data_IF_045852345893
#
_entry.id   IF_045852345893
#
_cell.length_a   1.000
_cell.length_b   1.000
_cell.length_c   1.000
_cell.angle_alpha   90.00
_cell.angle_beta   90.00
_cell.angle_gamma   90.00
#
_symmetry.space_group_name_H-M   'P 1'
#
loop_
_entity.id
_entity.type
_entity.pdbx_description
1 polymer ?
#
# COMPACT_ATOMS: atom_id res chain seq x y z
N UNK A 1 9.58 12.05 -2.86
CA UNK A 1 10.08 10.67 -3.78
C UNK A 1 10.33 9.50 -2.98
N UNK A 2 11.50 9.49 -2.18
CA UNK A 2 12.03 8.30 -1.63
C UNK A 2 11.35 8.13 -0.14
N UNK A 3 11.49 9.48 0.62
CA UNK A 3 11.01 9.51 2.09
C UNK A 3 9.28 8.80 1.90
N UNK A 4 8.73 9.13 1.06
CA UNK A 4 7.02 8.85 1.03
C UNK A 4 7.32 7.32 0.81
N UNK A 5 7.89 6.82 -0.22
CA UNK A 5 7.96 5.89 -0.57
C UNK A 5 7.98 4.39 0.84
N UNK A 6 9.08 5.09 1.47
CA UNK A 6 9.79 4.30 2.26
C UNK A 6 9.02 4.43 3.75
N UNK A 7 8.34 5.54 4.25
CA UNK A 7 7.53 5.67 5.11
C UNK A 7 6.63 4.89 4.74
N UNK A 8 5.39 4.66 3.29
CA UNK A 8 4.41 3.61 3.75
C UNK A 8 4.62 2.07 3.05
N UNK A 9 6.14 2.26 2.93
CA UNK A 9 6.49 0.20 3.54
C UNK A 9 6.94 0.17 4.88
N UNK A 10 6.62 1.47 6.02
CA UNK A 10 6.21 1.08 7.43
C UNK A 10 5.09 0.57 7.56
N UNK A 11 4.26 0.75 6.57
CA UNK A 11 2.91 0.17 7.19
C UNK A 11 2.60 -1.55 7.41
N UNK A 12 3.54 -2.64 6.93
CA UNK A 12 3.45 -4.07 7.50
C UNK A 12 3.89 -3.70 8.81
N UNK A 13 5.19 -2.92 9.25
CA UNK A 13 5.58 -2.98 10.98
C UNK A 13 4.17 -2.28 11.88
N UNK A 14 3.73 -1.22 11.31
CA UNK A 14 2.55 -0.57 12.24
C UNK A 14 1.73 -1.71 11.90
N UNK A 15 1.19 -2.46 10.85
CA UNK A 15 -0.02 -3.22 11.45
C UNK A 15 0.01 -4.12 12.18
N UNK A 16 1.63 -4.94 12.09
CA UNK A 16 2.19 -5.99 13.03
C UNK A 16 1.65 -5.06 14.62
N UNK A 17 2.56 -3.90 14.85
CA UNK A 17 2.26 -3.41 16.02
C UNK A 17 0.71 -3.17 16.47
N UNK A 18 0.43 -2.39 15.76
CA UNK A 18 -1.18 -2.48 16.28
C UNK A 18 -1.94 -3.93 16.04
N UNK A 19 -1.18 -4.92 15.19
CA UNK A 19 -2.56 -5.91 15.66
C UNK A 19 -2.09 -6.60 16.81
N UNK A 20 -0.89 -6.79 17.40
CA UNK A 20 -0.80 -6.79 18.50
C UNK A 20 -0.93 -6.73 19.52
N UNK A 21 -1.11 -5.38 19.83
CA UNK A 21 -1.32 -4.19 21.01
C UNK A 21 -2.69 -3.96 21.33
N UNK A 22 -3.50 -3.92 20.31
CA UNK A 22 -5.03 -3.77 19.91
C UNK A 22 -6.39 -4.79 19.84
N UNK A 23 -5.22 -5.65 18.83
CA UNK A 23 -6.59 -6.59 18.31
C UNK A 23 -6.07 -8.09 18.39
N UNK A 24 -5.30 -7.93 19.54
CA UNK A 24 -4.78 -9.54 20.05
C UNK A 24 -4.00 -10.36 19.32
N UNK A 25 -3.63 -10.17 18.41
CA UNK A 25 -2.89 -11.21 16.98
C UNK A 25 -1.62 -11.87 17.54
N UNK A 26 -2.03 -13.29 17.65
CA UNK A 26 -0.55 -14.28 18.13
C UNK A 26 0.11 -14.43 16.87
N UNK A 27 1.03 -13.47 16.38
CA UNK A 27 2.39 -13.25 15.42
C UNK A 27 2.93 -14.35 15.74
N UNK A 28 3.50 -15.09 14.60
CA UNK A 28 4.70 -15.71 14.62
C UNK A 28 5.75 -14.83 14.43
N UNK A 29 7.16 -15.53 15.04
CA UNK A 29 8.13 -14.53 15.30
C UNK A 29 9.02 -14.61 13.45
N UNK A 30 8.73 -15.65 13.17
CA UNK A 30 9.06 -15.37 11.39
C UNK A 30 8.39 -14.21 10.93
N UNK A 31 7.28 -14.31 11.14
CA UNK A 31 6.23 -12.91 10.32
C UNK A 31 7.20 -11.72 10.83
N UNK A 32 7.56 -11.53 11.94
CA UNK A 32 8.04 -10.15 11.97
C UNK A 32 9.84 -10.05 11.81
N UNK A 33 10.22 -11.24 11.53
CA UNK A 33 11.62 -11.59 11.21
C UNK A 33 11.30 -11.05 9.53
N UNK A 34 9.83 -11.89 8.42
CA UNK A 34 9.92 -10.95 7.53
C UNK A 34 9.60 -10.09 7.35
N UNK A 35 8.81 -9.41 7.70
CA UNK A 35 8.60 -7.86 8.17
C UNK A 35 9.62 -7.05 7.99
N UNK A 36 10.38 -7.22 8.90
CA UNK A 36 11.85 -6.36 8.81
C UNK A 36 12.86 -6.66 7.36
N UNK A 37 12.50 -7.86 7.22
CA UNK A 37 13.91 -8.38 6.09
C UNK A 37 13.15 -7.45 5.03
N UNK A 38 11.67 -7.42 4.49
CA UNK A 38 10.94 -6.79 3.85
C UNK A 38 11.36 -5.02 3.81
N UNK A 39 11.08 -4.17 4.71
CA UNK A 39 11.37 -3.24 5.13
C UNK A 39 12.74 -2.96 4.70
N UNK A 40 13.97 -3.29 5.22
CA UNK A 40 15.37 -3.47 4.71
C UNK A 40 14.90 -3.44 2.89
N UNK A 41 14.94 -4.36 2.39
CA UNK A 41 14.70 -4.48 1.02
C UNK A 41 14.49 -3.45 0.59
N UNK A 42 12.89 -2.89 1.02
CA UNK A 42 12.45 -1.56 0.70
C UNK A 42 13.49 -0.50 0.89
N UNK A 43 14.29 -0.44 1.35
CA UNK A 43 14.64 0.83 1.76
C UNK A 43 16.35 0.91 1.27
N UNK A 44 16.59 -0.31 0.67
CA UNK A 44 17.96 -0.59 -0.31
C UNK A 44 17.03 -0.19 -1.68
N UNK A 45 15.96 -1.00 -2.09
CA UNK A 45 15.62 -0.32 -3.22
C UNK A 45 15.40 0.90 -3.48
N UNK A 46 14.86 1.64 -2.09
CA UNK A 46 14.15 2.78 -2.70
C UNK A 46 15.64 3.81 -2.56
N UNK A 47 16.80 3.71 -1.57
CA UNK A 47 17.82 4.42 -1.99
C UNK A 47 18.80 4.45 -3.00
N UNK A 48 18.74 2.99 -3.44
CA UNK A 48 19.55 2.86 -4.46
C UNK A 48 18.69 4.06 -6.34
N UNK A 49 17.80 3.80 -6.06
CA UNK A 49 17.11 4.73 -7.08
C UNK A 49 16.37 6.38 -6.65
N UNK A 50 17.43 6.72 -5.43
CA UNK A 50 17.52 8.27 -5.19
C UNK A 50 18.59 8.93 -5.68
N UNK A 51 18.03 9.63 -6.81
CA UNK A 51 19.17 11.00 -7.39
C UNK A 51 18.83 12.24 -6.11
N UNK A 52 20.11 12.39 -5.60
CA UNK A 52 20.50 13.61 -4.63
C UNK A 52 19.09 14.80 -4.91
N UNK A 53 18.44 14.13 -4.47
CA UNK A 53 17.06 15.47 -4.28
C UNK A 53 17.35 16.30 -2.49
N UNK A 54 17.55 16.97 -2.26
CA UNK A 54 18.20 17.32 -0.76
C UNK A 54 17.18 18.39 -0.02
N UNK A 55 16.17 18.63 -0.87
CA UNK A 55 14.99 19.37 -0.18
C UNK A 55 13.85 18.77 -0.17
N UNK A 56 14.08 18.04 0.90
CA UNK A 56 12.42 17.17 1.83
C UNK A 56 12.09 17.79 2.91
N UNK A 57 11.34 18.32 3.13
CA UNK A 57 10.21 18.58 4.22
C UNK A 57 9.73 17.88 4.96
N UNK A 58 10.67 17.92 6.57
CA UNK A 58 10.09 16.74 6.98
C UNK A 58 9.31 16.47 8.04
N UNK A 59 7.96 17.44 7.69
CA UNK A 59 7.20 17.81 8.51
C UNK A 59 5.63 16.98 7.73
N UNK A 60 6.05 16.50 6.61
CA UNK A 60 5.13 15.83 5.68
C UNK A 60 4.83 14.53 5.84
N UNK A 61 6.08 13.90 6.65
CA UNK A 61 6.43 12.88 7.85
C UNK A 61 5.74 12.20 7.88
N UNK A 62 5.21 13.42 9.05
CA UNK A 62 4.28 13.40 9.74
C UNK A 62 2.74 12.75 9.40
N UNK A 63 2.47 13.10 8.54
CA UNK A 63 0.98 12.81 7.93
C UNK A 63 1.20 11.01 7.31
N UNK A 64 2.13 11.21 6.89
CA UNK A 64 2.62 9.68 6.22
C UNK A 64 2.33 8.72 7.16
N UNK A 65 3.02 8.78 8.65
CA UNK A 65 2.88 8.15 9.86
C UNK A 65 1.67 7.64 10.09
N UNK A 66 0.71 8.73 9.92
CA UNK A 66 -0.57 8.77 10.59
C UNK A 66 -1.32 7.55 9.56
N UNK A 67 -1.01 8.15 7.87
CA UNK A 67 -2.06 6.81 7.36
C UNK A 67 -1.51 5.94 7.34
N UNK A 68 -0.16 5.43 7.68
CA UNK A 68 0.31 4.41 8.12
C UNK A 68 -0.26 3.78 8.98
N UNK A 69 -0.54 4.41 10.02
CA UNK A 69 -1.37 3.91 11.35
C UNK A 69 -3.09 3.66 10.85
N UNK A 70 -3.31 4.57 9.98
CA UNK A 70 -4.45 4.42 9.48
C UNK A 70 -5.16 3.34 8.55
N UNK A 71 -4.35 2.80 7.62
CA UNK A 71 -3.96 1.59 7.22
C UNK A 71 -4.22 0.78 8.15
N UNK A 72 -2.49 -0.06 9.10
CA UNK A 72 -2.51 -0.71 9.80
C UNK A 72 -4.22 -0.56 10.42
N UNK A 73 -4.94 0.12 11.43
CA UNK A 73 -5.92 0.23 11.66
C UNK A 73 -6.97 -0.45 10.39
N UNK A 74 -7.16 -0.15 9.48
CA UNK A 74 -7.85 -0.60 8.38
C UNK A 74 -8.01 -2.42 8.35
N UNK A 75 -6.82 -2.44 8.06
CA UNK A 75 -6.61 -3.93 7.50
C UNK A 75 -6.93 -5.02 8.94
N UNK A 76 -6.84 -4.72 10.34
CA UNK A 76 -6.24 -5.32 11.15
C UNK A 76 -8.38 -5.17 11.83
N UNK A 77 -8.83 -3.81 11.73
CA UNK A 77 -10.32 -3.72 11.41
C UNK A 77 -11.13 -4.71 10.82
N UNK A 78 -10.75 -4.98 9.89
CA UNK A 78 -11.78 -5.50 8.70
C UNK A 78 -11.34 -7.30 8.94
N UNK A 79 -10.33 -7.09 9.40
CA UNK A 79 -10.17 -9.15 9.23
C UNK A 79 -10.75 -9.13 11.01
N UNK A 80 -10.41 -8.61 12.20
CA UNK A 80 -11.10 -8.80 13.14
C UNK A 80 -12.70 -8.77 13.48
N UNK A 81 -13.03 -7.75 12.70
CA UNK A 81 -14.73 -7.18 13.08
C UNK A 81 -15.50 -7.40 11.61
N UNK A 82 -15.22 -7.09 10.04
CA UNK A 82 -15.25 -6.90 8.93
C UNK A 82 -15.34 -8.51 7.84
N UNK A 83 -14.93 -9.26 8.42
CA UNK A 83 -14.49 -10.49 7.96
C UNK A 83 -15.78 -11.43 7.50
N UNK A 84 -16.88 -11.07 8.21
CA UNK A 84 -18.31 -12.31 8.10
C UNK A 84 -18.85 -11.47 6.75
N UNK A 85 -18.61 -9.89 6.82
CA UNK A 85 -19.39 -9.40 5.30
C UNK A 85 -18.20 -9.85 4.21
N UNK A 86 -19.14 -9.43 2.76
CA UNK A 86 -18.40 -9.66 1.29
C UNK A 86 -17.31 -8.63 1.45
N UNK A 87 -16.09 -8.74 0.64
CA UNK A 87 -15.18 -7.66 0.21
C UNK A 87 -15.74 -6.63 -0.74
N UNK A 88 -16.81 -6.63 -1.69
CA UNK A 88 -17.83 -5.91 -2.26
C UNK A 88 -17.98 -4.94 -1.55
N UNK A 89 -18.94 -5.33 -0.22
CA UNK A 89 -19.41 -4.37 0.95
C UNK A 89 -18.70 -3.45 1.59
N UNK A 90 -17.57 -4.18 2.37
CA UNK A 90 -16.51 -3.73 2.55
C UNK A 90 -16.08 -1.90 2.07
N UNK A 91 -15.56 -2.28 0.70
CA UNK A 91 -15.43 -1.51 0.15
C UNK A 91 -16.40 -0.59 -0.26
N UNK A 92 -17.30 -0.71 -0.93
CA UNK A 92 -18.78 0.17 -1.06
C UNK A 92 -18.84 0.91 0.11
N UNK A 93 -19.15 0.12 1.15
CA UNK A 93 -19.14 1.11 2.43
C UNK A 93 -17.99 2.02 1.93
N UNK A 94 -16.84 2.02 2.21
CA UNK A 94 -15.80 2.70 2.32
C UNK A 94 -15.88 4.05 1.70
N UNK A 95 -16.22 3.51 0.04
CA UNK A 95 -16.42 4.67 -0.78
C UNK A 95 -17.45 5.48 -0.62
N UNK A 96 -18.49 4.53 -0.49
CA UNK A 96 -19.76 5.17 0.74
C UNK A 96 -19.60 6.41 1.93
N UNK A 97 -18.89 6.24 2.97
CA UNK A 97 -18.42 7.34 3.30
C UNK A 97 -17.46 8.32 3.26
N UNK A 98 -16.14 8.01 2.18
CA UNK A 98 -15.59 8.45 1.56
C UNK A 98 -15.81 10.22 0.32
N UNK A 99 -17.26 9.41 -0.21
CA UNK A 99 -18.31 10.32 -1.30
C UNK A 99 -18.16 11.48 -0.68
N UNK A 100 -19.30 11.89 0.25
CA UNK A 100 -19.28 13.14 0.86
C UNK A 100 -18.19 14.38 1.12
N UNK A 101 -16.89 14.09 1.40
CA UNK A 101 -15.74 14.72 1.73
C UNK A 101 -14.95 14.88 0.22
N UNK A 102 -15.59 13.98 -0.47
CA UNK A 102 -14.81 13.76 -1.70
C UNK A 102 -16.00 14.94 -2.55
N UNK A 103 -17.01 15.00 -2.44
CA UNK A 103 -17.97 15.39 -2.81
C UNK A 103 -17.55 17.69 -2.40
N UNK A 104 -17.64 17.42 -1.53
CA UNK A 104 -17.14 18.71 -0.38
C UNK A 104 -15.84 19.58 -1.83
N UNK A 105 -14.71 18.22 -1.18
CA UNK A 105 -13.60 19.22 -2.04
C UNK A 105 -13.68 19.23 -3.63
N UNK A 106 -14.57 18.53 -4.28
CA UNK A 106 -14.78 18.49 -5.77
C UNK A 106 -15.77 19.71 -6.22
N UNK A 107 -16.58 20.28 -4.80
CA UNK A 107 -17.55 21.60 -5.20
C UNK A 107 -16.37 22.88 -4.80
N UNK A 108 -15.02 22.60 -4.02
CA UNK A 108 -14.17 23.60 -3.09
C UNK A 108 -13.13 23.71 -4.09
N UNK A 109 -12.87 23.11 -4.69
CA UNK A 109 -11.72 22.74 -5.61
C UNK A 109 -11.69 23.59 -6.57
N UNK A 110 -13.02 24.43 -7.33
CA UNK A 110 -13.10 25.03 -8.40
C UNK A 110 -12.50 24.31 -10.04
N UNK A 111 -12.55 22.79 -10.09
CA UNK A 111 -12.28 22.03 -10.92
C UNK A 111 -13.10 22.52 -11.92
N UNK A 112 -14.59 22.51 -11.72
CA UNK A 112 -15.39 23.41 -12.82
C UNK A 112 -15.53 24.24 -14.16
N UNK A 113 -14.33 24.94 -13.04
CA UNK A 113 -13.92 26.09 -14.35
C UNK A 113 -13.20 25.43 -15.62
N UNK A 114 -12.52 24.85 -15.00
CA UNK A 114 -11.49 25.10 -16.20
C UNK A 114 -12.37 23.54 -17.44
N UNK A 115 -13.09 23.55 -17.05
CA UNK A 115 -13.93 22.70 -18.38
C UNK A 115 -14.43 23.53 -19.20
N UNK A 116 -14.67 25.07 -19.50
CA UNK A 116 -15.24 26.29 -20.36
C UNK A 116 -14.31 26.33 -21.24
N UNK A 117 -14.34 25.62 -22.24
CA UNK A 117 -13.63 25.11 -23.77
C UNK A 117 -12.11 24.27 -23.79
N UNK A 118 -11.96 23.21 -23.07
CA UNK A 118 -10.97 22.59 -22.96
C UNK A 118 -11.29 21.45 -23.34
N UNK A 119 -11.06 20.89 -24.44
CA UNK A 119 -11.09 19.15 -25.00
C UNK A 119 -10.01 18.54 -24.23
N UNK A 120 -9.45 18.97 -23.52
CA UNK A 120 -8.67 17.83 -22.90
C UNK A 120 -8.59 17.59 -21.68
N UNK A 121 -9.69 18.36 -20.68
CA UNK A 121 -10.49 18.29 -19.96
C UNK A 121 -11.30 17.17 -20.05
N UNK A 122 -11.82 16.77 -20.49
CA UNK A 122 -13.36 15.72 -21.13
C UNK A 122 -12.13 14.41 -21.13
N UNK A 123 -10.67 14.58 -21.75
CA UNK A 123 -9.80 13.21 -22.16
C UNK A 123 -9.65 12.95 -20.27
N UNK A 124 -8.69 13.76 -20.04
CA UNK A 124 -8.60 13.57 -18.37
C UNK A 124 -9.57 12.84 -17.47
N UNK A 125 -10.67 13.17 -17.75
CA UNK A 125 -11.79 12.66 -17.00
C UNK A 125 -12.07 11.19 -17.38
N UNK A 126 -12.31 10.41 -18.84
CA UNK A 126 -12.06 9.43 -18.88
C UNK A 126 -11.06 8.69 -18.82
N UNK A 127 -9.64 9.42 -18.58
CA UNK A 127 -8.36 8.29 -18.13
C UNK A 127 -8.42 8.44 -16.68
N UNK A 128 -8.96 9.41 -15.85
CA UNK A 128 -9.48 8.93 -14.36
C UNK A 128 -10.78 8.10 -14.02
N UNK A 129 -11.45 8.11 -14.93
CA UNK A 129 -12.72 7.03 -14.75
C UNK A 129 -12.36 5.70 -14.89
N UNK A 130 -11.49 5.47 -15.74
CA UNK A 130 -10.78 4.17 -15.97
C UNK A 130 -9.83 4.20 -15.38
N UNK A 131 -8.81 4.91 -14.41
CA UNK A 131 -8.44 4.68 -13.14
C UNK A 131 -9.19 4.44 -12.16
N UNK A 132 -10.39 4.83 -11.60
CA UNK A 132 -11.00 5.39 -10.42
C UNK A 132 -11.44 3.26 -10.30
N UNK A 133 -11.89 2.98 -11.49
CA UNK A 133 -12.40 1.65 -11.48
C UNK A 133 -11.61 0.89 -11.78
N UNK A 134 -10.84 0.53 -12.46
CA UNK A 134 -9.82 -0.27 -12.25
C UNK A 134 -8.67 -0.25 -11.20
N UNK A 135 -7.89 1.21 -11.41
CA UNK A 135 -6.88 0.96 -10.21
C UNK A 135 -7.23 1.14 -9.07
N UNK A 136 -8.35 1.75 -8.45
CA UNK A 136 -8.71 2.02 -7.53
C UNK A 136 -10.22 0.76 -6.84
N UNK A 137 -11.27 0.84 -7.51
CA UNK A 137 -12.38 -0.05 -7.34
C UNK A 137 -12.01 -1.69 -6.67
N UNK A 138 -11.92 -1.91 -8.25
CA UNK A 138 -11.16 -3.49 -8.18
C UNK A 138 -9.97 -3.85 -7.55
N UNK A 139 -9.17 -2.79 -7.66
CA UNK A 139 -7.88 -3.26 -6.28
C UNK A 139 -8.14 -3.08 -5.08
N UNK A 140 -9.29 -2.48 -4.64
CA UNK A 140 -9.81 -2.19 -3.10
C UNK A 140 -10.42 -3.46 -3.20
N UNK A 141 -11.60 -4.10 -3.71
CA UNK A 141 -12.83 -5.18 -3.88
C UNK A 141 -11.37 -6.42 -3.61
N UNK A 142 -10.42 -6.39 -4.45
CA UNK A 142 -9.30 -7.83 -4.68
C UNK A 142 -8.21 -7.81 -2.71
N UNK A 143 -8.12 -6.36 -2.87
CA UNK A 143 -7.14 -6.40 -1.15
C UNK A 143 -8.19 -6.42 -0.38
N UNK A 144 -9.12 -6.12 0.33
CA UNK A 144 -10.50 -6.94 0.91
C UNK A 144 -10.61 -8.22 1.11
N UNK A 145 -10.65 -8.88 0.10
CA UNK A 145 -10.41 -10.22 -0.27
C UNK A 145 -9.48 -10.86 0.50
N UNK A 146 -8.31 -10.43 -0.32
CA UNK A 146 -7.16 -10.92 0.48
C UNK A 146 -6.98 -10.58 1.86
N UNK A 147 -7.34 -9.61 2.67
CA UNK A 147 -7.54 -9.31 3.65
C UNK A 147 -8.20 -10.66 4.42
N UNK A 148 -9.47 -10.86 4.22
CA UNK A 148 -10.17 -11.74 4.25
C UNK A 148 -9.63 -13.38 4.33
N UNK A 149 -8.66 -13.64 3.40
CA UNK A 149 -8.83 -14.73 3.36
C UNK A 149 -7.08 -14.98 3.67
N UNK A 150 -6.48 -13.61 4.14
CA UNK A 150 -5.11 -13.82 4.59
C UNK A 150 -4.80 -13.55 6.54
N UNK A 151 -3.35 -13.67 6.52
CA UNK A 151 -3.64 -12.72 7.69
C UNK A 151 -2.87 -11.43 7.88
N UNK A 152 -3.64 -10.48 8.89
CA UNK A 152 -3.31 -9.15 8.26
C UNK A 152 -2.42 -8.59 8.21
N UNK A 153 -0.91 -9.25 8.72
CA UNK A 153 0.64 -8.99 8.26
C UNK A 153 1.14 -9.54 6.81
N UNK A 154 0.34 -10.72 6.05
CA UNK A 154 0.51 -10.85 4.82
C UNK A 154 -0.01 -10.03 4.13
N UNK A 155 -1.67 -9.58 4.26
CA UNK A 155 -1.99 -8.80 3.65
C UNK A 155 -1.50 -7.27 3.59
N UNK A 156 -0.79 -6.35 4.96
CA UNK A 156 0.14 -5.23 4.74
C UNK A 156 1.05 -5.69 3.86
N UNK A 157 2.11 -6.76 3.64
CA UNK A 157 3.31 -6.78 3.11
C UNK A 157 3.19 -6.32 1.52
N UNK A 158 2.24 -6.53 0.78
CA UNK A 158 1.84 -6.15 -0.28
C UNK A 158 1.78 -4.86 -0.84
N UNK A 159 2.21 -3.56 0.26
CA UNK A 159 2.83 -2.20 0.30
C UNK A 159 4.06 -2.19 0.15
N UNK A 160 5.24 -3.58 0.57
CA UNK A 160 6.69 -4.06 -0.17
C UNK A 160 6.48 -4.29 -1.24
N UNK A 161 6.44 -4.46 -2.23
CA UNK A 161 6.09 -5.04 -3.63
C UNK A 161 5.73 -3.60 -4.73
N UNK A 162 5.02 -2.53 -3.68
CA UNK A 162 4.71 -1.08 -4.54
C UNK A 162 6.07 -1.06 -5.27
N UNK A 163 6.92 -0.56 -4.53
CA UNK A 163 8.31 -0.32 -5.00
C UNK A 163 8.98 -1.41 -5.87
N UNK A 164 8.91 -2.58 -5.84
CA UNK A 164 9.55 -3.48 -6.90
C UNK A 164 8.80 -3.23 -7.79
N UNK A 165 7.62 -3.04 -8.34
CA UNK A 165 6.84 -2.99 -9.24
C UNK A 165 6.85 -1.59 -9.77
N UNK A 166 7.26 -1.24 -9.47
CA UNK A 166 7.18 0.69 -9.54
C UNK A 166 9.30 0.38 -10.84
N UNK A 167 10.17 -0.08 -9.72
CA UNK A 167 11.25 -0.19 -10.55
C UNK A 167 11.38 -1.39 -11.79
N UNK A 168 10.13 -2.34 -11.87
CA UNK A 168 10.16 -3.11 -12.82
C UNK A 168 9.21 -2.63 -14.09
N UNK A 169 8.26 -1.51 -13.93
CA UNK A 169 7.57 -0.12 -14.74
C UNK A 169 8.99 0.44 -15.38
N UNK A 170 9.42 1.46 -14.56
CA UNK A 170 10.79 2.02 -15.43
C UNK A 170 11.77 1.19 -15.70
N UNK A 171 12.20 0.07 -15.37
CA UNK A 171 13.09 -0.91 -16.79
C UNK A 171 12.27 -0.82 -18.14
N UNK A 172 10.60 -1.26 -18.30
CA UNK A 172 10.35 -1.61 -19.37
C UNK A 172 10.00 -0.50 -20.32
N UNK A 173 9.89 1.40 -19.14
CA UNK A 173 9.78 2.18 -20.28
C UNK A 173 11.55 2.31 -20.64
N UNK A 174 12.66 1.74 -20.15
CA UNK A 174 13.78 2.18 -21.01
C UNK A 174 15.00 2.56 -19.74
N UNK A 175 14.50 2.49 -18.49
CA UNK A 175 15.35 3.07 -17.38
C UNK A 175 16.17 2.06 -16.78
N UNK A 176 17.36 2.15 -16.47
CA UNK A 176 18.58 1.36 -16.46
C UNK A 176 18.44 0.89 -14.53
N UNK A 177 18.01 -0.11 -14.62
CA UNK A 177 18.11 -1.19 -13.27
C UNK A 177 19.73 -0.60 -12.86
N UNK A 178 19.75 -0.42 -11.77
CA UNK A 178 21.42 -0.54 -10.88
C UNK A 178 21.27 -1.93 -9.85
N UNK A 179 22.44 -2.77 -9.87
CA UNK A 179 22.31 -3.96 -9.16
C UNK A 179 22.05 -3.64 -7.57
N UNK A 180 21.83 -2.79 -7.22
CA UNK A 180 21.41 -2.66 -5.60
C UNK A 180 19.48 -2.67 -5.79
N UNK A 181 19.28 -2.27 -6.47
CA UNK A 181 17.86 -1.85 -6.98
C UNK A 181 17.48 -3.45 -7.22
N UNK A 182 17.85 -4.00 -7.62
CA UNK A 182 17.62 -5.70 -8.19
C UNK A 182 18.05 -6.75 -6.56
N UNK A 183 19.08 -6.09 -5.76
CA UNK A 183 19.38 -6.92 -4.44
C UNK A 183 18.30 -6.83 -3.43
N UNK A 184 17.83 -5.48 -3.68
CA UNK A 184 16.47 -4.82 -3.16
C UNK A 184 15.48 -6.09 -3.26
N UNK A 185 15.09 -5.76 -4.83
CA UNK A 185 13.90 -6.67 -4.72
C UNK A 185 14.20 -8.08 -4.53
N UNK A 186 15.15 -8.45 -4.37
CA UNK A 186 15.09 -10.04 -3.88
C UNK A 186 15.06 -10.17 -2.63
N UNK A 187 15.45 -9.17 -1.97
CA UNK A 187 15.58 -8.83 -0.69
C UNK A 187 14.06 -8.75 0.25
N UNK A 188 13.26 -8.13 -0.85
CA UNK A 188 12.09 -7.90 -0.65
C UNK A 188 11.07 -9.29 -0.71
N UNK A 189 10.91 -9.92 -1.66
CA UNK A 189 10.77 -11.40 -1.88
C UNK A 189 10.89 -12.45 -1.16
N UNK A 190 12.52 -12.35 -0.70
CA UNK A 190 12.47 -12.82 0.54
C UNK A 190 11.60 -12.70 1.90
N UNK A 191 11.75 -11.40 2.26
CA UNK A 191 10.92 -11.08 3.27
C UNK A 191 9.24 -11.43 3.26
N UNK A 192 8.71 -11.23 2.16
CA UNK A 192 7.09 -11.38 1.74
C UNK A 192 7.25 -12.85 2.02
N UNK A 193 8.23 -13.87 1.02
CA UNK A 193 7.99 -15.02 1.91
C UNK A 193 8.22 -15.44 2.59
N UNK A 194 8.42 -15.12 3.62
CA UNK A 194 8.96 -15.51 5.11
C UNK A 194 7.80 -15.48 5.85
N UNK A 195 7.25 -14.33 5.82
CA UNK A 195 5.46 -13.92 5.99
C UNK A 195 4.91 -15.04 6.03
N UNK A 196 4.89 -15.28 4.61
CA UNK A 196 3.75 -16.10 3.80
C UNK A 196 3.23 -17.39 4.07
N UNK A 197 5.19 -18.08 4.73
CA UNK A 197 5.47 -19.36 4.88
C UNK A 197 4.86 -19.89 6.57
N UNK A 198 4.06 -20.79 5.70
CA UNK A 198 3.10 -21.49 6.69
C UNK A 198 4.00 -22.69 7.34
N UNK A 199 3.92 -22.54 8.24
CA UNK A 199 4.38 -23.70 9.43
C UNK A 199 4.22 -25.60 8.82
N UNK A 200 5.23 -25.72 7.93
CA UNK A 200 5.10 -27.54 7.45
C UNK A 200 4.98 -28.23 8.51
N UNK A 201 3.63 -28.12 9.21
CA UNK A 201 2.94 -29.27 10.13
C UNK A 201 3.31 -30.84 10.07
N UNK A 202 4.55 -31.23 9.83
CA UNK A 202 4.39 -32.79 9.37
C UNK A 202 3.20 -33.18 10.63
N UNK A 203 2.21 -33.84 9.79
CA UNK A 203 1.14 -34.50 10.50
C UNK A 203 2.14 -36.25 10.24
N UNK A 204 2.96 -36.31 11.79
CA UNK A 204 2.84 -37.79 11.93
C UNK A 204 0.91 -38.36 12.79
#
# INVERSE_FOLDING_TARGET
GGITSILNSVAPLFTTMVGIALFGLALKGRQVIGVLIGLFGTVVLIAAGMENNTDQNYWYAFFIIFSALGYAFNINIIKKYLSHLSPLAVTTASFGVAFFPALIILIYSGVFRQFAGNGAMYEAVWYVMALAFLGTALANILFNKLIKLSSPVFAASVTYLIPLVAVLWGFLDGENISILQLLGGIIILFGVWLVNRKKLVWQK
#
